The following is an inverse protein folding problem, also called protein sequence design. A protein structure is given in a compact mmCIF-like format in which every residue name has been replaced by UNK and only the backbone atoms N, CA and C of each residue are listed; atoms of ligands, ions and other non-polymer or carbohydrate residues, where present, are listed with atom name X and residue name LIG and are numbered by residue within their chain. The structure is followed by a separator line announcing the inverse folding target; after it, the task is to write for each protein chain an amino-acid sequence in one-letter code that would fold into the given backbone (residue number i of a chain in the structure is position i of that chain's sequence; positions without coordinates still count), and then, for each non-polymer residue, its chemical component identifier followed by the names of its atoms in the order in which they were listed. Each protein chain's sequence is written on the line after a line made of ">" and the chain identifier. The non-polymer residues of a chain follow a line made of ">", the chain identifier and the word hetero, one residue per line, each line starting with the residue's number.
data_IF_440632281988
#
_entry.id   IF_440632281988
#
_cell.length_a   1.000
_cell.length_b   1.000
_cell.length_c   1.000
_cell.angle_alpha   90.00
_cell.angle_beta   90.00
_cell.angle_gamma   90.00
#
_symmetry.space_group_name_H-M   'P 1'
#
loop_
_entity.id
_entity.type
_entity.pdbx_description
1 polymer ?
#
# COMPACT_ATOMS: atom_id res chain seq x y z
N UNK A 1 25.66 13.08 -8.76
CA UNK A 1 25.64 13.66 -7.41
C UNK A 1 24.20 13.61 -6.98
N UNK A 2 24.01 12.55 -5.82
CA UNK A 2 22.44 12.04 -6.13
C UNK A 2 21.92 13.81 -5.14
N UNK A 3 20.87 14.27 -5.90
CA UNK A 3 20.09 15.62 -5.37
C UNK A 3 19.40 15.40 -3.76
N UNK A 4 19.90 14.63 -2.68
CA UNK A 4 19.15 14.64 -1.63
C UNK A 4 19.66 15.54 -0.64
N UNK A 5 21.14 16.11 -0.72
CA UNK A 5 21.26 17.02 0.07
C UNK A 5 20.49 18.70 -0.30
N UNK A 6 20.54 18.80 -1.38
CA UNK A 6 19.23 19.90 -1.46
C UNK A 6 17.82 19.52 -1.00
N UNK A 7 17.35 18.41 -1.40
CA UNK A 7 16.24 18.08 -0.11
C UNK A 7 16.20 17.61 1.09
N UNK A 8 17.32 17.67 1.24
CA UNK A 8 17.66 17.68 2.81
C UNK A 8 18.02 19.27 3.32
N UNK A 9 18.33 20.10 2.97
CA UNK A 9 18.61 21.57 3.18
C UNK A 9 16.91 22.10 2.84
N UNK A 10 15.93 21.91 1.64
CA UNK A 10 15.09 22.29 1.28
C UNK A 10 13.95 22.03 2.58
N UNK A 11 13.81 20.76 2.90
CA UNK A 11 13.00 20.36 3.57
C UNK A 11 13.55 20.42 5.70
N UNK A 12 14.67 21.25 5.74
CA UNK A 12 15.19 21.20 6.65
C UNK A 12 15.43 20.01 7.92
N UNK A 13 15.49 18.56 6.74
CA UNK A 13 15.63 17.66 7.31
C UNK A 13 16.64 17.34 8.20
N UNK A 14 17.12 16.67 9.48
CA UNK A 14 18.19 16.00 10.16
C UNK A 14 18.55 14.54 9.41
N UNK A 15 19.99 14.58 9.68
CA UNK A 15 20.58 13.24 9.20
C UNK A 15 19.87 11.66 10.01
N UNK A 16 19.06 11.46 10.36
CA UNK A 16 18.12 10.53 11.19
C UNK A 16 17.16 10.66 10.36
N UNK A 17 16.38 11.84 10.02
CA UNK A 17 14.91 11.60 8.89
C UNK A 17 15.31 11.59 7.85
N UNK A 18 17.03 11.92 6.78
CA UNK A 18 17.07 11.23 5.90
C UNK A 18 17.40 9.93 6.02
N UNK A 19 18.15 9.39 6.70
CA UNK A 19 18.07 8.25 6.78
C UNK A 19 16.95 6.90 6.64
N UNK A 20 16.15 7.56 7.44
CA UNK A 20 14.45 6.73 7.57
C UNK A 20 13.79 7.26 6.02
N UNK A 21 14.24 8.45 5.24
CA UNK A 21 13.16 8.37 3.67
C UNK A 21 13.91 7.73 2.92
N UNK A 22 15.66 7.20 2.39
CA UNK A 22 15.97 6.69 2.34
C UNK A 22 15.88 4.86 2.85
N UNK A 23 15.44 4.54 3.85
CA UNK A 23 14.98 3.34 3.97
C UNK A 23 14.33 2.54 3.27
N UNK A 24 13.36 3.64 3.17
CA UNK A 24 11.70 3.36 2.80
C UNK A 24 11.62 2.24 1.33
N UNK A 25 11.43 1.36 1.81
CA UNK A 25 11.09 0.13 0.92
C UNK A 25 12.49 -0.63 0.75
N UNK A 26 13.32 -0.60 1.54
CA UNK A 26 14.82 -1.34 1.28
C UNK A 26 14.36 -2.73 1.86
N UNK A 27 13.46 -2.97 2.94
CA UNK A 27 13.22 -4.31 3.97
C UNK A 27 11.72 -4.29 4.22
N UNK A 28 10.99 -4.76 2.89
CA UNK A 28 9.81 -4.73 2.87
C UNK A 28 9.65 -6.43 3.17
N UNK A 29 8.79 -6.68 4.34
CA UNK A 29 8.34 -8.03 4.63
C UNK A 29 7.53 -8.72 3.25
N UNK A 30 7.93 -9.88 2.68
CA UNK A 30 7.44 -10.07 1.59
C UNK A 30 5.90 -11.02 1.92
N UNK A 31 5.78 -11.26 2.92
CA UNK A 31 4.20 -11.90 3.13
C UNK A 31 3.28 -11.09 3.38
N UNK A 32 3.69 -9.39 3.36
CA UNK A 32 2.39 -8.25 3.32
C UNK A 32 2.23 -7.82 1.93
N UNK A 33 1.10 -7.36 1.73
CA UNK A 33 1.05 -6.03 0.93
C UNK A 33 0.89 -4.66 1.37
N UNK A 34 1.66 -3.90 1.29
CA UNK A 34 1.95 -2.67 1.79
C UNK A 34 2.98 -1.68 1.16
N UNK A 35 2.40 -0.16 1.20
CA UNK A 35 3.63 0.74 0.93
C UNK A 35 3.84 1.57 2.16
N UNK A 36 5.28 1.90 1.83
CA UNK A 36 6.05 2.40 2.81
C UNK A 36 6.21 3.62 2.58
N UNK A 37 5.73 4.81 3.83
CA UNK A 37 5.56 6.03 3.96
C UNK A 37 6.49 6.84 4.98
N UNK A 38 7.15 8.34 4.73
CA UNK A 38 8.03 8.28 6.05
C UNK A 38 6.53 9.52 6.41
N UNK A 39 6.72 9.84 7.33
CA UNK A 39 5.95 10.71 8.31
C UNK A 39 6.67 11.55 8.68
N UNK A 40 7.15 12.99 8.90
CA UNK A 40 7.59 13.59 9.81
C UNK A 40 6.64 15.03 10.29
N UNK A 41 6.50 15.04 11.66
CA UNK A 41 5.73 15.68 12.80
C UNK A 41 6.64 16.85 13.00
N UNK A 42 6.76 17.73 12.57
CA UNK A 42 7.57 18.73 12.85
C UNK A 42 8.58 18.74 13.85
N UNK A 43 9.66 17.87 13.13
CA UNK A 43 10.56 18.00 14.09
C UNK A 43 10.58 17.65 15.79
N UNK A 44 9.46 16.52 15.89
CA UNK A 44 9.47 16.22 17.34
C UNK A 44 9.77 14.36 17.00
N UNK A 45 8.81 14.13 16.22
CA UNK A 45 8.45 13.18 15.80
C UNK A 45 8.46 12.45 14.40
N UNK A 46 9.41 11.68 13.96
CA UNK A 46 9.68 11.17 12.60
C UNK A 46 9.67 9.50 12.19
N UNK A 47 8.84 9.28 11.67
CA UNK A 47 9.51 7.00 11.07
C UNK A 47 8.72 7.02 9.95
N UNK A 48 8.79 5.81 9.19
CA UNK A 48 8.36 5.12 8.28
C UNK A 48 7.69 4.24 8.68
N UNK A 49 6.21 4.21 8.20
CA UNK A 49 5.12 3.66 8.42
C UNK A 49 4.77 2.32 7.13
N UNK A 50 4.31 1.59 7.59
CA UNK A 50 3.68 0.91 6.07
C UNK A 50 1.76 1.02 6.24
N UNK A 51 1.61 1.69 5.42
CA UNK A 51 0.24 1.96 4.70
C UNK A 51 -0.37 0.70 4.22
N UNK A 52 -1.61 0.27 4.90
CA UNK A 52 -2.76 -1.17 4.37
C UNK A 52 -4.14 -0.54 3.98
N UNK A 53 -4.18 -1.27 3.08
CA UNK A 53 -6.35 -0.55 2.81
C UNK A 53 -6.53 -2.46 3.25
N UNK A 54 -7.75 -2.14 3.47
CA UNK A 54 -8.61 -3.93 2.97
C UNK A 54 -8.34 -3.95 1.89
N UNK A 55 -9.01 -5.34 2.16
CA UNK A 55 -8.91 -6.18 0.36
C UNK A 55 -9.68 -5.76 -0.64
N UNK A 56 -11.06 -5.07 0.67
CA UNK A 56 -12.51 -4.83 -0.36
C UNK A 56 -12.14 -3.16 -1.14
N UNK A 57 -11.27 -2.12 -0.71
CA UNK A 57 -10.95 -1.27 -1.22
C UNK A 57 -9.53 -1.59 -1.67
N UNK A 58 -8.41 -2.34 -1.77
CA UNK A 58 -7.17 -2.81 -2.95
C UNK A 58 -8.16 -2.98 -4.30
N UNK A 59 -9.20 -3.99 -4.02
CA UNK A 59 -9.85 -4.74 -5.57
C UNK A 59 -10.46 -3.35 -6.01
N UNK A 60 -11.23 -2.69 -5.40
CA UNK A 60 -12.36 -1.29 -6.04
C UNK A 60 -11.07 -0.44 -6.74
N UNK A 61 -9.65 -0.47 -6.53
CA UNK A 61 -8.80 0.39 -7.32
C UNK A 61 -7.60 -0.42 -8.25
N UNK A 62 -7.53 -1.95 -8.23
CA UNK A 62 -6.61 -2.34 -8.51
C UNK A 62 -6.41 -2.23 -9.74
N UNK A 63 -5.30 -2.13 -10.51
CA UNK A 63 -4.95 -1.90 -11.98
C UNK A 63 -4.52 -3.58 -12.32
N UNK A 64 -3.86 -3.99 -11.79
CA UNK A 64 -3.60 -5.23 -12.07
C UNK A 64 -4.20 -5.91 -12.78
N UNK A 65 -3.96 -6.69 -14.00
CA UNK A 65 -4.96 -6.99 -15.21
C UNK A 65 -6.14 -8.45 -14.67
N UNK A 66 -5.24 -9.17 -13.62
CA UNK A 66 -5.69 -10.80 -13.47
C UNK A 66 -6.49 -10.61 -12.59
N UNK A 67 -6.29 -9.14 -11.06
CA UNK A 67 -7.22 -9.47 -10.41
C UNK A 67 -8.89 -8.56 -11.26
N UNK A 68 -8.79 -7.73 -11.91
CA UNK A 68 -9.78 -6.82 -12.78
C UNK A 68 -10.29 -7.95 -13.56
N UNK A 69 -10.04 -8.84 -14.29
CA UNK A 69 -10.74 -10.05 -14.82
C UNK A 69 -11.41 -10.54 -13.91
N UNK A 70 -10.68 -10.93 -12.46
CA UNK A 70 -11.29 -11.47 -11.52
C UNK A 70 -12.73 -11.51 -11.25
N UNK A 71 -12.76 -10.05 -11.02
CA UNK A 71 -13.78 -9.20 -10.30
C UNK A 71 -15.01 -9.05 -11.07
N UNK A 72 -14.17 -8.91 -12.72
CA UNK A 72 -15.42 -8.45 -13.71
C UNK A 72 -15.93 -9.89 -14.14
N UNK A 73 -15.93 -10.91 -13.98
CA UNK A 73 -15.91 -12.06 -14.29
C UNK A 73 -17.26 -12.19 -12.83
N UNK A 74 -16.98 -12.61 -12.16
CA UNK A 74 -17.58 -12.66 -10.78
C UNK A 74 -19.07 -11.48 -10.97
N UNK A 75 -18.43 -9.89 -10.98
CA UNK A 75 -19.73 -9.15 -11.67
C UNK A 75 -20.44 -9.86 -12.55
N UNK A 76 -20.42 -10.05 -13.51
CA UNK A 76 -20.94 -10.36 -14.26
C UNK A 76 -22.25 -11.83 -14.16
N UNK A 77 -21.59 -12.75 -13.19
CA UNK A 77 -22.48 -13.89 -12.56
C UNK A 77 -23.33 -13.15 -11.82
N UNK A 78 -23.20 -12.04 -11.48
CA UNK A 78 -24.21 -11.17 -9.97
C UNK A 78 -24.72 -10.36 -10.27
N UNK A 79 -24.90 -10.09 -11.59
CA UNK A 79 -26.18 -8.79 -12.51
C UNK A 79 -25.17 -7.50 -12.52
N UNK A 80 -23.74 -7.25 -12.79
CA UNK A 80 -23.17 -6.85 -12.72
C UNK A 80 -22.76 -5.95 -11.16
N UNK A 81 -23.01 -6.66 -10.44
CA UNK A 81 -22.53 -6.27 -8.91
C UNK A 81 -21.17 -6.06 -8.84
N UNK A 82 -19.94 -5.22 -9.03
CA UNK A 82 -19.35 -4.98 -8.52
C UNK A 82 -18.65 -5.07 -7.27
N UNK A 83 -20.02 -4.29 -6.36
CA UNK A 83 -19.01 -4.45 -5.02
C UNK A 83 -19.45 -5.74 -4.40
N UNK A 84 -20.78 -6.29 -4.76
CA UNK A 84 -21.09 -7.58 -4.03
C UNK A 84 -19.70 -8.56 -4.38
N UNK A 85 -19.44 -8.86 -5.67
CA UNK A 85 -18.03 -9.62 -6.43
C UNK A 85 -16.68 -9.69 -5.11
N UNK A 86 -17.00 -7.72 -4.78
CA UNK A 86 -15.45 -7.33 -4.29
C UNK A 86 -15.63 -8.01 -3.05
N UNK A 87 -16.62 -7.71 -2.19
CA UNK A 87 -16.95 -8.75 -1.25
C UNK A 87 -16.47 -10.14 -1.20
N UNK A 88 -17.41 -10.63 -1.87
CA UNK A 88 -17.52 -11.96 -1.97
C UNK A 88 -15.87 -12.48 -2.08
N UNK A 89 -15.04 -11.79 -3.36
CA UNK A 89 -13.73 -12.33 -4.00
C UNK A 89 -13.12 -12.48 -1.94
N UNK A 90 -12.82 -10.61 -1.84
CA UNK A 90 -12.07 -10.70 -0.35
C UNK A 90 -12.22 -11.34 0.75
N UNK A 91 -13.66 -12.10 1.15
CA UNK A 91 -13.93 -13.09 1.93
C UNK A 91 -13.52 -14.17 2.08
N UNK A 92 -13.27 -14.79 0.40
CA UNK A 92 -12.72 -16.08 0.15
C UNK A 92 -11.43 -15.72 0.62
N UNK A 93 -10.51 -14.76 0.23
CA UNK A 93 -8.84 -14.71 0.61
C UNK A 93 -8.67 -14.67 1.66
N UNK A 94 -9.77 -13.72 2.68
CA UNK A 94 -9.43 -14.41 4.03
C UNK A 94 -9.93 -15.26 4.64
N UNK A 95 -10.36 -16.20 4.14
CA UNK A 95 -11.06 -17.28 4.09
C UNK A 95 -9.23 -18.48 4.44
N UNK A 96 -8.66 -18.19 3.06
CA UNK A 96 -7.51 -18.98 2.83
C UNK A 96 -6.52 -18.59 3.67
N UNK A 97 -6.43 -17.14 4.22
CA UNK A 97 -5.45 -16.67 5.23
C UNK A 97 -5.29 -17.31 6.93
N UNK A 98 -6.73 -17.80 7.43
CA UNK A 98 -6.90 -18.69 8.28
C UNK A 98 -6.47 -19.57 8.40
N UNK A 99 -6.81 -20.42 7.48
CA UNK A 99 -5.59 -22.09 6.80
C UNK A 99 -4.29 -22.64 6.69
#
# INVERSE_FOLDING_TARGET
>A
MNKFDEIQALLGLTDKEKAQVLSINMNNDPARLYKEVWIGLGGTHSAVYATEVSVEEYLAYTTEETEKLEVMQLAGELDGNVELAIKHIAMRRRAKENQ
#
